data_IF_110805202097
#
_entry.id   IF_110805202097
#
_cell.length_a   1.000
_cell.length_b   1.000
_cell.length_c   1.000
_cell.angle_alpha   90.00
_cell.angle_beta   90.00
_cell.angle_gamma   90.00
#
_symmetry.space_group_name_H-M   'P 1'
#
loop_
_entity.id
_entity.type
_entity.pdbx_description
1 polymer ?
#
# COMPACT_ATOMS: atom_id res chain seq x y z
N UNK A 1 -1.60 -20.71 -21.88
CA UNK A 1 -1.46 -21.20 -20.38
C UNK A 1 -0.22 -20.33 -20.08
N UNK A 2 -1.00 -19.20 -18.97
CA UNK A 2 0.19 -18.34 -18.58
C UNK A 2 1.13 -19.43 -17.51
N UNK A 3 2.62 -19.23 -17.39
CA UNK A 3 3.23 -19.88 -16.94
C UNK A 3 3.40 -19.08 -15.44
N UNK A 4 3.01 -19.99 -14.47
CA UNK A 4 3.42 -19.84 -12.99
C UNK A 4 4.73 -18.73 -12.73
N UNK A 5 5.35 -19.04 -13.42
CA UNK A 5 6.99 -18.67 -13.23
C UNK A 5 7.26 -17.28 -13.90
N UNK A 6 6.15 -17.01 -14.57
CA UNK A 6 6.31 -15.58 -15.02
C UNK A 6 5.67 -14.65 -14.40
N UNK A 7 4.94 -15.03 -13.45
CA UNK A 7 4.10 -14.46 -12.84
C UNK A 7 4.79 -14.43 -10.90
N UNK A 8 5.87 -15.28 -11.28
CA UNK A 8 6.49 -14.92 -9.77
C UNK A 8 7.73 -13.70 -10.70
N UNK A 9 8.07 -13.72 -11.83
CA UNK A 9 9.01 -12.97 -12.34
C UNK A 9 8.16 -11.61 -11.97
N UNK A 10 7.03 -11.44 -12.46
CA UNK A 10 6.74 -10.22 -12.52
C UNK A 10 6.13 -9.74 -11.04
N UNK A 11 5.67 -10.63 -10.28
CA UNK A 11 5.79 -9.70 -8.82
C UNK A 11 6.86 -9.42 -8.52
N UNK A 12 7.92 -10.01 -8.58
CA UNK A 12 9.10 -9.64 -8.11
C UNK A 12 9.48 -8.24 -8.34
N UNK A 13 9.63 -8.29 -9.54
CA UNK A 13 9.81 -6.85 -10.30
C UNK A 13 8.75 -5.94 -9.71
N UNK A 14 7.26 -5.90 -9.69
CA UNK A 14 6.69 -5.02 -8.76
C UNK A 14 7.15 -5.06 -7.20
N UNK A 15 7.58 -5.93 -6.72
CA UNK A 15 8.03 -5.50 -5.51
C UNK A 15 9.33 -4.64 -5.24
N UNK A 16 9.95 -4.87 -6.36
CA UNK A 16 11.47 -3.61 -6.89
C UNK A 16 10.58 -2.24 -6.85
N UNK A 17 10.11 -2.18 -7.32
CA UNK A 17 9.51 -0.94 -8.23
C UNK A 17 8.53 -0.28 -7.16
N UNK A 18 7.73 -1.12 -6.31
CA UNK A 18 7.35 -0.40 -5.11
C UNK A 18 8.56 0.26 -4.06
N UNK A 19 9.68 -0.89 -3.71
CA UNK A 19 10.61 -0.50 -3.04
C UNK A 19 11.18 1.19 -3.49
N UNK A 20 11.86 0.62 -4.68
CA UNK A 20 12.13 2.35 -5.70
C UNK A 20 10.99 3.63 -5.08
N UNK A 21 9.90 3.62 -5.13
CA UNK A 21 8.97 4.35 -4.59
C UNK A 21 8.90 5.09 -3.09
N UNK A 22 9.06 4.16 -2.38
CA UNK A 22 9.44 4.11 -1.38
C UNK A 22 10.10 4.44 -0.71
N UNK A 23 11.53 4.78 -1.43
CA UNK A 23 12.61 5.39 -1.27
C UNK A 23 12.52 6.93 -1.38
N UNK A 24 12.25 6.94 -3.14
CA UNK A 24 11.58 8.12 -3.31
C UNK A 24 10.49 9.21 -2.43
N UNK A 25 9.54 8.41 -1.72
CA UNK A 25 8.58 9.13 -1.10
C UNK A 25 9.38 9.38 0.59
N UNK A 26 10.42 8.29 0.68
CA UNK A 26 11.18 8.39 2.47
C UNK A 26 11.58 9.37 1.94
N UNK A 27 12.64 10.06 1.16
CA UNK A 27 13.15 11.16 0.51
C UNK A 27 12.25 12.44 0.21
N UNK A 28 11.27 12.75 0.09
CA UNK A 28 10.53 13.81 -0.06
C UNK A 28 9.91 14.02 1.57
N UNK A 29 9.81 13.01 2.22
CA UNK A 29 9.20 13.44 3.75
C UNK A 29 10.50 13.77 4.53
N UNK A 30 11.65 13.42 4.11
CA UNK A 30 12.83 13.70 4.80
C UNK A 30 12.80 14.92 4.83
N UNK A 31 12.90 15.95 3.30
CA UNK A 31 12.85 17.40 3.16
C UNK A 31 11.76 17.89 3.64
N UNK A 32 10.50 17.08 3.64
CA UNK A 32 9.28 18.59 4.10
C UNK A 32 9.66 18.66 5.23
N UNK A 33 9.93 17.26 6.17
CA UNK A 33 10.37 17.54 7.68
C UNK A 33 11.25 18.89 8.18
N UNK A 34 12.46 18.71 7.54
CA UNK A 34 13.33 19.86 7.71
C UNK A 34 12.83 21.02 7.12
N UNK A 35 12.12 21.16 5.97
CA UNK A 35 11.13 22.27 5.81
C UNK A 35 10.30 22.87 7.09
N UNK A 36 9.92 21.71 7.42
CA UNK A 36 8.64 22.35 8.71
C UNK A 36 9.94 22.60 10.06
N UNK A 37 10.89 21.90 10.54
CA UNK A 37 12.09 22.28 11.72
C UNK A 37 12.42 24.14 11.13
N UNK A 38 12.62 24.10 10.06
CA UNK A 38 13.37 25.60 9.59
C UNK A 38 11.73 26.63 9.83
N UNK A 39 10.59 26.36 9.43
CA UNK A 39 9.88 27.23 9.34
C UNK A 39 9.10 27.24 10.86
N UNK A 40 9.48 26.33 11.53
CA UNK A 40 8.81 26.60 13.47
C UNK A 40 10.00 27.06 13.89
N UNK A 41 11.15 26.81 13.40
CA UNK A 41 12.28 27.77 13.89
C UNK A 41 12.25 29.41 13.84
N UNK A 42 11.58 29.82 12.29
CA UNK A 42 11.22 30.97 12.06
C UNK A 42 10.54 31.84 12.69
N UNK A 43 9.04 30.62 13.14
CA UNK A 43 8.23 31.41 13.28
C UNK A 43 8.08 31.17 14.62
N UNK A 44 9.10 30.86 15.57
CA UNK A 44 9.20 31.15 16.86
C UNK A 44 8.18 29.98 17.60
N UNK A 45 7.96 30.04 19.47
CA UNK A 45 7.39 29.17 20.24
C UNK A 45 6.13 29.54 20.18
N UNK A 46 5.00 29.15 19.15
CA UNK A 46 3.27 30.08 19.30
C UNK A 46 2.54 29.31 19.98
N UNK A 47 1.50 29.93 20.67
CA UNK A 47 0.39 29.11 21.71
C UNK A 47 -0.15 28.55 20.52
N UNK A 48 -0.91 27.37 20.61
CA UNK A 48 -1.49 26.31 19.44
C UNK A 48 -2.38 27.38 18.80
N UNK A 49 -3.66 28.22 19.45
CA UNK A 49 -4.10 28.97 18.61
C UNK A 49 -3.48 29.60 17.59
N UNK A 50 -2.07 30.22 16.78
CA UNK A 50 -1.71 31.15 16.45
C UNK A 50 -0.71 30.63 15.18
N UNK A 51 -1.15 28.71 15.39
CA UNK A 51 -0.03 28.25 14.05
C UNK A 51 -0.10 28.95 12.91
N UNK A 52 0.88 29.23 12.06
CA UNK A 52 0.85 29.40 10.55
C UNK A 52 0.14 28.35 9.39
N UNK A 53 -0.89 28.82 8.91
CA UNK A 53 -1.33 28.37 7.87
C UNK A 53 -0.38 27.59 7.05
N UNK A 54 0.69 27.93 6.38
CA UNK A 54 1.48 27.31 6.16
C UNK A 54 2.35 26.00 6.84
N UNK A 55 2.20 26.06 8.11
CA UNK A 55 2.85 25.25 9.38
C UNK A 55 1.48 23.72 9.54
N UNK A 56 0.43 24.42 9.19
CA UNK A 56 -0.36 23.34 9.36
C UNK A 56 -0.54 22.66 8.12
N UNK A 57 -0.56 23.16 6.66
CA UNK A 57 -0.62 22.53 5.70
C UNK A 57 0.69 21.18 5.09
N UNK A 58 1.45 22.03 5.69
CA UNK A 58 3.08 21.22 5.76
C UNK A 58 2.47 20.02 6.74
N UNK A 59 1.93 20.11 7.85
CA UNK A 59 1.63 18.95 8.53
C UNK A 59 1.07 17.92 8.46
N UNK A 60 0.05 18.30 7.17
CA UNK A 60 -1.07 17.67 6.54
C UNK A 60 -0.49 17.15 5.53
N UNK A 61 0.67 17.63 4.66
CA UNK A 61 1.35 16.68 3.77
C UNK A 61 1.90 15.65 4.26
N UNK A 62 2.50 16.04 4.67
CA UNK A 62 3.52 14.82 5.93
C UNK A 62 2.60 13.87 6.70
N UNK A 63 1.96 14.06 6.91
CA UNK A 63 0.60 12.89 7.44
C UNK A 63 0.05 12.04 6.11
N UNK A 64 -0.27 12.84 5.52
CA UNK A 64 -0.74 12.16 3.68
C UNK A 64 0.49 10.98 3.17
N UNK A 65 1.38 11.84 3.22
CA UNK A 65 2.62 11.18 2.76
C UNK A 65 3.37 10.17 3.42
N UNK A 66 3.16 10.21 4.53
CA UNK A 66 3.40 9.02 5.68
C UNK A 66 2.27 8.02 5.62
N UNK A 67 1.11 7.90 5.32
CA UNK A 67 0.53 7.11 5.03
C UNK A 67 0.75 6.66 3.95
N UNK A 68 0.60 7.41 2.86
CA UNK A 68 1.24 6.61 1.30
C UNK A 68 2.40 5.89 1.84
N UNK A 69 3.55 6.24 2.34
CA UNK A 69 4.55 5.36 2.53
C UNK A 69 4.39 4.26 3.04
N UNK A 70 3.62 3.92 4.36
CA UNK A 70 3.41 2.97 5.24
C UNK A 70 2.97 1.82 3.99
N UNK A 71 1.65 2.46 2.78
CA UNK A 71 0.49 1.41 2.24
C UNK A 71 1.85 0.90 1.20
N UNK A 72 2.55 1.76 0.69
CA UNK A 72 3.49 1.79 -0.36
C UNK A 72 4.35 0.64 -0.57
N UNK A 73 4.72 0.59 1.15
CA UNK A 73 6.02 -0.25 1.66
C UNK A 73 5.21 -1.86 1.98
N UNK A 74 4.02 -1.76 2.83
CA UNK A 74 3.31 -3.09 2.69
C UNK A 74 3.48 -3.72 1.40
N UNK A 75 2.52 -2.84 0.59
CA UNK A 75 2.66 -3.61 -0.80
C UNK A 75 3.56 -4.29 -1.08
N UNK A 76 4.77 -3.30 -1.45
CA UNK A 76 5.66 -3.83 -1.87
C UNK A 76 6.73 -5.32 -0.85
N UNK A 77 6.37 -5.00 0.12
CA UNK A 77 6.85 -6.60 0.86
C UNK A 77 5.93 -7.81 0.16
N UNK A 78 4.88 -7.21 0.33
CA UNK A 78 3.69 -8.58 0.10
C UNK A 78 3.84 -8.89 -1.50
N UNK A 79 4.21 -8.04 -2.44
CA UNK A 79 3.88 -8.05 -3.85
C UNK A 79 5.66 -9.30 -3.77
N UNK A 80 6.46 -8.45 -3.45
CA UNK A 80 8.05 -9.38 -3.42
C UNK A 80 8.11 -10.57 -2.72
N UNK A 81 7.17 -11.02 -1.82
CA UNK A 81 7.27 -11.97 -1.48
C UNK A 81 5.65 -12.84 -1.94
N UNK A 82 4.96 -12.57 -2.62
CA UNK A 82 3.81 -13.29 -2.72
C UNK A 82 3.62 -14.82 -3.31
N UNK A 83 4.48 -15.23 -3.65
CA UNK A 83 5.33 -16.34 -4.70
C UNK A 83 5.76 -17.46 -3.02
N UNK A 84 6.81 -16.82 -2.64
CA UNK A 84 7.49 -17.53 -1.52
C UNK A 84 6.91 -18.47 -0.85
N UNK A 85 7.59 -19.68 -0.79
CA UNK A 85 6.84 -20.69 0.17
C UNK A 85 7.28 -20.32 1.78
N UNK A 86 6.94 -20.32 2.52
CA UNK A 86 6.23 -19.77 4.35
C UNK A 86 6.22 -18.61 4.20
N UNK A 87 6.03 -17.74 3.45
CA UNK A 87 5.55 -16.27 3.44
C UNK A 87 4.16 -16.15 3.77
N UNK A 88 3.87 -15.80 5.36
CA UNK A 88 2.20 -15.54 5.36
C UNK A 88 1.72 -14.27 4.71
N UNK A 89 0.89 -14.41 3.77
CA UNK A 89 0.20 -13.27 2.96
C UNK A 89 -0.83 -12.66 3.60
N UNK A 90 -0.93 -11.11 3.64
CA UNK A 90 -1.94 -10.14 4.38
C UNK A 90 -3.45 -10.40 3.81
N UNK A 91 -4.25 -10.84 4.13
CA UNK A 91 -5.53 -10.72 3.64
C UNK A 91 -5.86 -9.52 3.28
N UNK A 92 -5.59 -8.14 4.01
CA UNK A 92 -5.72 -6.83 3.41
C UNK A 92 -4.63 -6.55 1.71
N UNK A 93 -4.44 -7.08 1.39
CA UNK A 93 -3.63 -7.10 0.24
C UNK A 93 -3.21 -8.21 -1.10
N UNK A 94 -4.32 -9.53 0.05
CA UNK A 94 -3.82 -10.18 -0.75
C UNK A 94 -5.16 -11.16 -0.47
N UNK A 95 -6.18 -11.59 -1.62
CA UNK A 95 -7.33 -12.62 -1.52
C UNK A 95 -7.29 -14.06 -1.37
N UNK A 96 -6.63 -13.87 0.26
CA UNK A 96 -6.39 -15.41 0.75
C UNK A 96 -7.55 -16.34 1.15
N UNK A 97 -8.97 -15.80 0.90
CA UNK A 97 -9.90 -16.53 0.64
C UNK A 97 -9.96 -17.37 -0.68
N UNK A 98 -9.92 -18.93 0.21
CA UNK A 98 -10.67 -20.08 -0.69
C UNK A 98 -12.33 -19.01 -0.25
N UNK A 99 -12.50 -18.68 -1.24
CA UNK A 99 -14.22 -18.60 -1.52
C UNK A 99 -14.59 -20.00 -1.73
N UNK A 100 -15.52 -20.68 -1.10
CA UNK A 100 -16.19 -21.24 -1.09
C UNK A 100 -16.64 -20.58 -2.36
N UNK A 101 -15.91 -21.87 -3.06
CA UNK A 101 -16.88 -21.84 -4.72
C UNK A 101 -18.28 -21.64 -4.48
N UNK A 102 -19.81 -20.89 -4.49
CA UNK A 102 -20.55 -21.12 -4.53
C UNK A 102 -20.95 -22.21 -5.75
N UNK A 103 -21.52 -23.48 -5.04
CA UNK A 103 -22.00 -24.41 -5.86
C UNK A 103 -22.70 -24.06 -7.06
N UNK A 104 -22.26 -24.28 -8.12
CA UNK A 104 -22.79 -23.90 -9.37
C UNK A 104 -23.70 -24.96 -9.41
N UNK A 105 -24.94 -24.20 -9.06
CA UNK A 105 -26.21 -24.73 -9.09
C UNK A 105 -26.62 -25.15 -10.67
N UNK A 106 -26.01 -26.35 -10.83
CA UNK A 106 -26.40 -26.83 -12.43
C UNK A 106 -27.96 -26.55 -12.46
N UNK A 107 -28.50 -25.80 -13.43
CA UNK A 107 -30.07 -26.17 -13.32
C UNK A 107 -30.17 -26.91 -14.62
N UNK A 108 -29.85 -28.03 -14.95
CA UNK A 108 -29.89 -28.69 -15.59
C UNK A 108 -31.12 -29.86 -15.73
N UNK A 109 -32.30 -29.22 -16.28
CA UNK A 109 -33.61 -29.82 -16.44
C UNK A 109 -33.94 -31.10 -15.67
N UNK A 110 -35.27 -30.83 -15.29
CA UNK A 110 -35.82 -31.45 -14.74
C UNK A 110 -36.77 -32.54 -15.83
N UNK A 111 -35.80 -33.45 -16.43
CA UNK A 111 -36.83 -34.27 -17.46
C UNK A 111 -38.00 -34.94 -16.81
N UNK A 112 -38.80 -34.60 -17.03
CA UNK A 112 -40.43 -35.27 -15.99
C UNK A 112 -40.51 -36.76 -17.13
N UNK A 113 -40.43 -37.97 -16.79
CA UNK A 113 -40.90 -38.85 -17.80
C UNK A 113 -42.43 -38.93 -17.54
N UNK A 114 -43.29 -39.11 -18.28
CA UNK A 114 -44.68 -39.36 -18.45
C UNK A 114 -44.79 -40.87 -18.55
#
# INVERSE_FOLDING_TARGET
>A
MNNIKDFEKAFKRLGREYRKSVKLIRKRIQQLKIELEVLEFEKGPRKNSDIPLEIQILKERLKALQEIYRTTSEIGVEAGNYYKRGWWRSEKYTTNSRKSRLPILYHGFIIEDA
#
